data_IF_254241099800
#
_entry.id   IF_254241099800
#
_cell.length_a   1.000
_cell.length_b   1.000
_cell.length_c   1.000
_cell.angle_alpha   90.00
_cell.angle_beta   90.00
_cell.angle_gamma   90.00
#
_symmetry.space_group_name_H-M   'P 1'
#
loop_
_entity.id
_entity.type
_entity.pdbx_description
1 polymer ?
#
# COMPACT_ATOMS: atom_id res chain seq x y z
N UNK A 1 -2.53 24.09 38.57
CA UNK A 1 -3.14 24.04 37.15
C UNK A 1 -2.04 23.94 36.20
N UNK A 2 -0.95 22.84 35.61
CA UNK A 2 -0.13 23.40 34.82
C UNK A 2 -0.91 22.11 33.56
N UNK A 3 -1.33 23.39 32.58
CA UNK A 3 -1.87 22.44 31.25
C UNK A 3 -0.59 21.93 30.32
N UNK A 4 -1.36 20.42 30.24
CA UNK A 4 0.00 19.53 29.16
C UNK A 4 -0.92 20.20 28.17
N UNK A 5 0.05 21.11 27.21
CA UNK A 5 0.35 20.96 25.64
C UNK A 5 0.76 19.92 25.04
N UNK A 6 -0.04 19.35 24.52
CA UNK A 6 -0.02 18.08 23.82
C UNK A 6 0.27 18.91 22.67
N UNK A 7 1.58 18.23 22.35
CA UNK A 7 2.56 18.46 20.94
C UNK A 7 1.92 17.93 19.99
N UNK A 8 2.07 18.77 18.79
CA UNK A 8 2.13 18.20 17.34
C UNK A 8 1.77 17.05 16.89
N UNK A 9 0.75 16.20 16.29
CA UNK A 9 0.45 15.48 15.54
C UNK A 9 2.06 15.04 14.15
N UNK A 10 2.60 13.96 14.57
CA UNK A 10 3.70 14.10 13.32
C UNK A 10 2.71 13.42 12.86
N UNK A 11 2.91 14.34 11.95
CA UNK A 11 1.99 14.10 10.08
C UNK A 11 2.81 13.09 9.58
N UNK A 12 2.80 11.78 9.05
CA UNK A 12 3.08 10.97 8.68
C UNK A 12 3.93 11.33 7.17
N UNK A 13 4.92 11.11 6.64
CA UNK A 13 5.39 11.50 5.96
C UNK A 13 4.84 10.58 5.26
N UNK A 14 3.97 11.53 4.50
CA UNK A 14 2.79 10.99 2.90
C UNK A 14 3.79 10.87 1.64
N UNK A 15 5.25 11.11 1.59
CA UNK A 15 6.04 11.04 0.54
C UNK A 15 6.71 9.25 0.66
N UNK A 16 6.36 8.47 1.78
CA UNK A 16 7.06 7.42 2.34
C UNK A 16 6.02 6.46 1.83
N UNK A 17 4.94 6.83 1.73
CA UNK A 17 3.22 6.03 1.57
C UNK A 17 3.32 5.91 0.28
N UNK A 18 3.20 6.97 -1.11
CA UNK A 18 3.52 7.02 -2.38
C UNK A 18 4.24 6.22 -2.62
N UNK A 19 5.14 5.61 -1.99
CA UNK A 19 5.86 4.74 -3.42
C UNK A 19 5.12 3.01 -3.28
N UNK A 20 4.83 3.37 -2.71
CA UNK A 20 3.86 1.50 -2.36
C UNK A 20 2.09 1.50 -3.57
N UNK A 21 1.91 2.78 -3.68
CA UNK A 21 0.69 3.13 -4.77
C UNK A 21 0.85 2.73 -5.89
N UNK A 22 -0.34 2.05 -6.86
CA UNK A 22 0.06 1.15 -8.11
C UNK A 22 -1.55 2.05 -8.99
N UNK A 23 -1.51 2.03 -10.14
CA UNK A 23 -2.65 1.74 -10.58
C UNK A 23 -2.72 0.74 -11.46
N UNK A 24 -4.16 0.55 -11.79
CA UNK A 24 -5.07 -0.08 -12.48
C UNK A 24 -5.66 0.10 -13.95
N UNK A 25 -5.26 -0.06 -15.15
CA UNK A 25 -6.08 0.65 -15.86
C UNK A 25 -6.73 -0.67 -16.41
N UNK A 26 -8.51 -0.55 -16.72
CA UNK A 26 -8.93 -1.30 -17.87
C UNK A 26 -8.49 -0.83 -19.25
N UNK A 27 -8.42 -2.04 -20.28
CA UNK A 27 -8.23 -1.84 -21.46
C UNK A 27 -9.10 -1.12 -22.40
N UNK A 28 -10.35 -1.12 -21.80
CA UNK A 28 -11.27 -0.18 -22.24
C UNK A 28 -12.41 0.72 -21.56
N UNK A 29 -11.52 1.57 -20.29
CA UNK A 29 -12.56 1.81 -19.06
C UNK A 29 -11.13 3.06 -19.34
N UNK A 30 -11.38 4.18 -19.43
CA UNK A 30 -10.87 5.75 -19.00
C UNK A 30 -9.97 5.59 -17.62
N UNK A 31 -11.27 4.81 -16.48
CA UNK A 31 -11.14 4.94 -14.92
C UNK A 31 -10.02 4.01 -14.79
N UNK A 32 -9.02 4.93 -13.82
CA UNK A 32 -7.69 4.68 -13.19
C UNK A 32 -8.51 4.66 -12.42
N UNK A 33 -7.71 3.06 -11.48
CA UNK A 33 -8.11 2.48 -10.15
C UNK A 33 -6.99 2.28 -9.54
N UNK A 34 -6.82 3.31 -8.40
CA UNK A 34 -5.56 3.02 -7.52
C UNK A 34 -5.55 1.57 -6.49
N UNK A 35 -4.63 1.37 -6.17
CA UNK A 35 -4.41 -0.15 -4.85
C UNK A 35 -2.81 0.13 -4.82
N UNK A 36 -2.67 -0.61 -3.82
CA UNK A 36 -1.71 -0.99 -2.98
C UNK A 36 -0.86 -1.91 -3.22
N UNK A 37 0.30 -1.73 -3.90
CA UNK A 37 1.28 -3.00 -3.90
C UNK A 37 2.59 -2.76 -3.08
N UNK A 38 2.42 -4.06 -2.20
CA UNK A 38 2.96 -4.01 -1.05
C UNK A 38 4.89 -5.23 -1.16
N UNK A 39 5.88 -4.49 -1.80
CA UNK A 39 7.32 -5.07 -2.20
C UNK A 39 8.00 -5.93 -0.66
N UNK A 40 7.63 -5.18 -0.21
CA UNK A 40 7.72 -5.63 1.67
C UNK A 40 7.58 -7.60 1.70
N UNK A 41 6.69 -7.20 1.07
CA UNK A 41 5.56 -8.67 1.59
C UNK A 41 6.32 -9.88 0.87
N UNK A 42 7.32 -9.29 -0.35
CA UNK A 42 7.84 -10.13 -0.91
C UNK A 42 9.19 -10.54 -0.43
N UNK A 43 9.92 -9.29 -0.38
CA UNK A 43 10.97 -8.77 -0.31
C UNK A 43 11.79 -9.39 1.55
N UNK A 44 11.26 -9.21 2.20
CA UNK A 44 11.19 -10.15 3.58
C UNK A 44 10.66 -11.62 3.74
N UNK A 45 9.94 -11.65 2.84
CA UNK A 45 9.14 -13.44 2.62
C UNK A 45 8.04 -13.86 2.98
N UNK A 46 6.98 -13.18 3.72
CA UNK A 46 6.26 -13.03 4.41
C UNK A 46 5.61 -14.01 3.61
N UNK A 47 5.24 -13.64 2.24
CA UNK A 47 4.54 -14.53 1.65
C UNK A 47 4.12 -16.10 1.49
N UNK A 48 6.03 -16.23 1.93
CA UNK A 48 6.48 -17.53 2.17
C UNK A 48 5.64 -18.62 3.16
N UNK A 49 5.53 -17.75 4.58
CA UNK A 49 4.94 -18.45 5.59
C UNK A 49 3.98 -19.28 5.40
N UNK A 50 4.11 -20.53 6.14
CA UNK A 50 2.95 -21.53 5.50
C UNK A 50 1.67 -20.94 5.80
N UNK A 51 1.60 -20.36 6.83
CA UNK A 51 0.22 -19.54 7.05
C UNK A 51 -0.73 -18.85 6.32
N UNK A 52 0.27 -17.87 5.47
CA UNK A 52 -0.54 -17.21 4.48
C UNK A 52 -0.78 -18.00 3.46
N UNK A 53 0.10 -18.90 3.08
CA UNK A 53 0.29 -19.93 1.81
C UNK A 53 -1.03 -20.89 2.21
N UNK A 54 -1.79 -21.35 3.22
CA UNK A 54 -2.31 -22.06 3.69
C UNK A 54 -4.20 -21.30 3.33
N UNK A 55 -4.18 -19.67 4.07
CA UNK A 55 -5.08 -18.98 3.49
C UNK A 55 -5.32 -18.69 2.15
N UNK A 56 -4.40 -18.69 1.61
CA UNK A 56 -4.37 -18.70 0.07
C UNK A 56 -5.07 -19.77 -0.86
N UNK A 57 -4.58 -20.57 -0.12
CA UNK A 57 -5.26 -21.96 -1.13
C UNK A 57 -6.86 -21.87 -0.74
N UNK A 58 -7.11 -21.80 0.62
CA UNK A 58 -8.56 -21.56 1.00
C UNK A 58 -9.81 -20.46 0.81
N UNK A 59 -8.86 -19.71 0.18
CA UNK A 59 -9.42 -18.19 -0.43
C UNK A 59 -10.27 -19.01 -1.92
N UNK A 60 -9.11 -19.88 -2.97
CA UNK A 60 -9.30 -20.01 -3.63
C UNK A 60 -9.74 -21.66 -3.89
N UNK A 61 -10.45 -22.13 -2.79
CA UNK A 61 -10.64 -23.18 -2.39
C UNK A 61 -12.60 -23.34 -3.18
N UNK A 62 -12.78 -24.48 -3.73
CA UNK A 62 -14.63 -24.47 -3.62
C UNK A 62 -14.73 -25.04 -2.45
N UNK A 63 -16.38 -24.01 -1.83
CA UNK A 63 -16.74 -24.46 -0.39
C UNK A 63 -16.92 -25.82 -0.24
N UNK A 64 -16.95 -26.49 -1.18
CA UNK A 64 -17.50 -28.50 -1.43
C UNK A 64 -16.26 -29.09 -1.03
N UNK A 65 -14.86 -28.35 -0.88
CA UNK A 65 -13.57 -29.02 -0.72
C UNK A 65 -12.89 -28.58 0.94
N UNK A 66 -12.39 -29.04 1.62
CA UNK A 66 -11.80 -28.70 2.59
C UNK A 66 -10.36 -29.17 2.91
N UNK A 67 -9.70 -28.43 3.66
CA UNK A 67 -8.01 -28.80 3.62
C UNK A 67 -7.45 -28.96 5.36
N UNK A 68 -7.67 -29.65 5.32
CA UNK A 68 -6.68 -30.76 6.64
C UNK A 68 -5.40 -30.53 7.25
N UNK A 69 -5.13 -29.18 8.39
CA UNK A 69 -4.17 -29.08 8.50
C UNK A 69 -3.59 -28.79 10.14
N UNK A 70 -2.45 -28.31 10.53
CA UNK A 70 -2.12 -28.33 12.00
C UNK A 70 -2.32 -27.36 12.43
N UNK A 71 -3.01 -27.30 13.36
CA UNK A 71 -3.85 -25.37 13.96
C UNK A 71 -2.80 -24.83 13.88
N UNK A 72 -1.63 -25.01 14.92
CA UNK A 72 -0.71 -23.99 15.30
C UNK A 72 0.28 -23.53 14.30
N UNK A 73 0.75 -24.21 13.07
CA UNK A 73 1.26 -23.68 11.62
C UNK A 73 1.03 -23.50 10.28
N UNK A 74 -0.68 -24.24 10.52
CA UNK A 74 -0.86 -24.47 9.06
C UNK A 74 -0.56 -25.23 8.22
N UNK A 75 0.54 -26.04 8.03
CA UNK A 75 0.58 -27.04 7.85
C UNK A 75 -0.43 -28.13 6.92
N UNK A 76 -0.33 -28.05 5.58
CA UNK A 76 -1.57 -29.09 5.22
C UNK A 76 -1.18 -30.08 4.88
N UNK A 77 -2.07 -31.03 5.45
CA UNK A 77 -2.03 -32.52 5.96
C UNK A 77 -2.66 -33.18 4.54
N UNK A 78 -3.89 -32.66 4.42
CA UNK A 78 -4.44 -34.00 3.45
C UNK A 78 -5.51 -32.73 2.87
N UNK A 79 -6.42 -32.91 1.35
CA UNK A 79 -7.65 -32.30 1.61
C UNK A 79 -8.96 -33.20 1.15
N UNK A 80 -9.88 -32.57 1.35
CA UNK A 80 -11.23 -34.10 1.68
C UNK A 80 -12.35 -33.21 0.93
N UNK A 81 -13.74 -33.85 0.82
CA UNK A 81 -14.54 -33.55 0.45
C UNK A 81 -15.42 -32.99 1.52
N UNK A 82 -16.22 -31.59 1.53
CA UNK A 82 -17.34 -31.37 2.64
C UNK A 82 -18.77 -32.48 3.21
N UNK A 83 -18.73 -32.91 1.56
CA UNK A 83 -19.91 -33.67 1.16
C UNK A 83 -19.65 -35.16 1.91
N UNK A 84 -18.60 -35.37 1.92
CA UNK A 84 -17.53 -37.02 2.60
C UNK A 84 -17.67 -36.72 3.48
N UNK A 85 -17.16 -35.64 4.28
CA UNK A 85 -16.81 -35.23 5.68
C UNK A 85 -18.10 -34.90 6.62
N UNK A 86 -19.06 -34.28 6.12
CA UNK A 86 -20.17 -34.37 6.79
C UNK A 86 -21.32 -35.38 6.96
N UNK A 87 -20.81 -36.80 6.53
CA UNK A 87 -21.32 -37.80 6.36
C UNK A 87 -20.72 -39.20 7.32
N UNK A 88 -19.57 -38.23 8.20
CA UNK A 88 -18.73 -39.05 8.98
C UNK A 88 -19.47 -38.81 10.33
N UNK A 89 -19.25 -39.78 11.19
CA UNK A 89 -20.01 -39.48 12.89
C UNK A 89 -18.59 -39.15 13.17
N UNK A 90 -18.63 -38.20 14.70
CA UNK A 90 -17.77 -37.60 15.49
C UNK A 90 -16.44 -38.57 15.96
N UNK A 91 -17.20 -39.99 16.25
CA UNK A 91 -16.11 -40.95 16.42
C UNK A 91 -14.99 -40.81 14.92
N UNK A 92 -15.65 -40.91 13.73
CA UNK A 92 -14.89 -41.51 12.50
C UNK A 92 -14.03 -39.83 11.97
N UNK A 93 -14.68 -38.57 12.80
CA UNK A 93 -13.65 -37.85 12.44
C UNK A 93 -12.71 -37.58 13.29
N UNK A 94 -12.50 -38.14 14.43
CA UNK A 94 -11.69 -38.26 15.66
C UNK A 94 -10.07 -39.71 14.85
N UNK A 95 -10.74 -40.90 14.57
CA UNK A 95 -10.41 -41.87 13.84
C UNK A 95 -9.46 -41.54 13.18
N UNK A 96 -10.23 -40.49 11.77
CA UNK A 96 -9.50 -39.63 10.69
C UNK A 96 -8.53 -39.05 11.02
N UNK A 97 -8.85 -38.06 11.74
CA UNK A 97 -7.49 -36.75 12.19
C UNK A 97 -6.02 -37.99 13.14
N UNK A 98 -6.03 -38.68 14.03
CA UNK A 98 -5.44 -39.56 14.72
C UNK A 98 -4.82 -40.41 13.54
N UNK A 99 -5.32 -41.04 12.43
CA UNK A 99 -4.60 -42.01 11.82
C UNK A 99 -3.67 -40.79 11.17
N UNK A 100 -4.40 -39.40 10.53
CA UNK A 100 -2.80 -38.68 9.87
C UNK A 100 -1.93 -38.09 10.58
N UNK A 101 -2.20 -37.84 12.03
CA UNK A 101 -1.29 -37.20 13.33
C UNK A 101 -0.13 -38.59 12.73
N UNK A 102 -0.70 -39.80 12.98
CA UNK A 102 0.28 -40.81 13.08
C UNK A 102 0.90 -41.02 12.09
N UNK A 103 0.23 -41.23 10.59
CA UNK A 103 1.41 -41.00 9.43
C UNK A 103 1.87 -40.01 8.86
N UNK A 104 1.63 -39.03 9.50
CA UNK A 104 2.62 -37.89 9.82
C UNK A 104 3.65 -37.35 10.56
N UNK A 105 3.78 -38.35 11.50
CA UNK A 105 4.64 -37.81 12.99
C UNK A 105 3.91 -36.62 13.62
N UNK A 106 2.88 -36.28 13.22
CA UNK A 106 2.26 -35.38 14.54
C UNK A 106 2.06 -35.13 15.60
N UNK A 107 2.96 -34.67 16.50
CA UNK A 107 2.58 -35.11 17.67
C UNK A 107 1.19 -34.53 18.71
N UNK A 108 0.72 -35.67 19.39
CA UNK A 108 -0.97 -35.73 19.66
C UNK A 108 -1.23 -34.68 20.33
N UNK A 109 -0.30 -34.16 21.17
CA UNK A 109 -0.60 -32.29 21.51
C UNK A 109 -1.21 -31.41 20.37
N UNK A 110 -0.81 -31.55 19.24
CA UNK A 110 -1.11 -30.58 18.04
C UNK A 110 -2.49 -30.39 17.60
N UNK A 111 -3.51 -29.91 17.37
CA UNK A 111 -4.89 -29.68 17.14
C UNK A 111 -4.60 -30.06 15.84
N UNK A 112 -5.43 -31.08 14.94
CA UNK A 112 -5.49 -30.83 13.23
C UNK A 112 -7.09 -30.22 13.13
N UNK A 113 -7.31 -29.32 12.28
CA UNK A 113 -8.35 -28.51 12.10
C UNK A 113 -8.64 -28.83 10.25
N UNK A 114 -10.15 -29.12 10.32
CA UNK A 114 -10.39 -29.06 8.70
C UNK A 114 -11.24 -27.58 8.51
N UNK A 115 -10.76 -26.75 7.52
CA UNK A 115 -11.40 -25.57 7.45
C UNK A 115 -11.58 -25.49 5.47
N UNK A 116 -13.16 -25.71 5.27
CA UNK A 116 -13.67 -25.31 4.41
C UNK A 116 -13.20 -24.48 3.48
N UNK A 117 -13.48 -24.61 1.61
CA UNK A 117 -12.98 -23.40 1.01
C UNK A 117 -13.65 -22.39 1.33
N UNK A 118 -12.92 -20.88 0.66
CA UNK A 118 -14.10 -20.10 0.56
C UNK A 118 -14.13 -19.02 -0.56
N UNK A 119 -13.92 -19.33 -1.69
CA UNK A 119 -13.74 -19.13 -3.16
C UNK A 119 -14.86 -17.85 -3.10
N UNK A 120 -16.09 -18.36 -2.90
CA UNK A 120 -17.18 -17.51 -3.06
C UNK A 120 -17.56 -16.70 -1.84
N UNK A 121 -16.65 -16.30 -1.22
CA UNK A 121 -16.68 -14.99 -0.86
C UNK A 121 -15.27 -13.76 -1.12
N UNK A 122 -14.36 -14.56 -1.45
CA UNK A 122 -13.65 -13.49 -1.95
C UNK A 122 -13.58 -12.96 -3.86
N UNK A 123 -13.94 -11.85 -4.01
CA UNK A 123 -14.48 -11.17 -5.14
C UNK A 123 -13.48 -10.58 -5.18
N UNK A 124 -11.94 -10.75 -5.35
CA UNK A 124 -10.96 -9.45 -5.72
C UNK A 124 -11.50 -8.46 -6.50
N UNK A 125 -11.87 -8.94 -7.93
CA UNK A 125 -12.55 -7.83 -8.89
C UNK A 125 -13.35 -6.70 -8.47
N UNK A 126 -14.24 -7.25 -7.51
CA UNK A 126 -15.46 -6.39 -7.01
C UNK A 126 -14.63 -5.59 -6.33
N UNK A 127 -13.79 -5.17 -5.63
CA UNK A 127 -13.16 -5.26 -4.12
C UNK A 127 -12.72 -3.55 -4.64
N UNK A 128 -11.93 -3.84 -6.05
CA UNK A 128 -11.14 -2.50 -6.63
C UNK A 128 -11.76 -1.23 -6.52
N UNK A 129 -12.73 -1.10 -7.16
CA UNK A 129 -13.46 0.50 -6.83
C UNK A 129 -13.72 0.67 -5.64
N UNK A 130 -13.69 -0.16 -4.62
CA UNK A 130 -14.02 0.71 -3.13
C UNK A 130 -12.54 0.52 -2.60
N UNK A 131 -11.31 -0.27 -2.94
CA UNK A 131 -10.06 0.17 -2.73
C UNK A 131 -10.00 1.65 -2.83
N UNK A 132 -10.03 1.96 -4.62
CA UNK A 132 -9.74 2.82 -4.96
C UNK A 132 -10.19 4.31 -4.00
N UNK A 133 -11.39 4.20 -4.03
CA UNK A 133 -12.24 5.41 -3.37
C UNK A 133 -11.56 5.48 -1.47
N UNK A 134 -11.27 4.29 -1.27
CA UNK A 134 -10.54 4.65 0.49
C UNK A 134 -9.55 5.01 0.54
N UNK A 135 -8.73 5.01 -0.61
CA UNK A 135 -7.07 5.33 -0.32
C UNK A 135 -7.21 6.88 -0.14
N UNK A 136 -7.89 7.53 -0.93
CA UNK A 136 -7.63 8.91 -0.67
C UNK A 136 -8.36 9.76 0.80
N UNK A 137 -9.27 8.85 0.90
CA UNK A 137 -10.13 8.83 2.46
C UNK A 137 -9.18 8.69 3.56
N UNK A 138 -8.34 7.35 3.89
CA UNK A 138 -6.88 7.51 4.23
C UNK A 138 -5.81 8.52 4.65
N UNK A 139 -5.69 8.93 3.48
CA UNK A 139 -4.68 9.49 2.94
C UNK A 139 -5.09 10.95 3.65
N UNK A 140 -6.24 11.60 3.43
CA UNK A 140 -6.82 12.91 4.01
C UNK A 140 -6.59 12.74 5.39
N UNK A 141 -7.00 11.84 6.26
CA UNK A 141 -6.99 11.41 7.31
C UNK A 141 -6.09 11.21 7.98
N UNK A 142 -4.44 11.25 7.29
CA UNK A 142 -3.24 11.32 7.78
C UNK A 142 -2.94 9.15 8.57
N UNK A 143 -3.85 8.34 7.56
CA UNK A 143 -3.58 7.24 7.80
C UNK A 143 -3.32 6.50 6.27
N UNK A 144 -2.20 5.64 6.80
CA UNK A 144 -1.60 4.48 5.72
C UNK A 144 -2.31 3.93 4.64
N UNK A 145 -3.21 3.93 3.72
CA UNK A 145 -3.98 3.55 2.98
C UNK A 145 -3.76 2.37 2.52
N UNK A 146 -2.57 1.16 2.57
CA UNK A 146 -2.42 -0.14 3.03
C UNK A 146 -3.26 -0.35 3.92
N UNK A 147 -3.62 0.18 5.09
CA UNK A 147 -4.82 -0.39 6.36
C UNK A 147 -6.08 -0.54 5.37
N UNK A 148 -6.75 0.49 4.32
CA UNK A 148 -8.22 0.34 3.65
C UNK A 148 -7.65 -0.89 2.79
N UNK A 149 -7.19 -1.13 2.03
CA UNK A 149 -6.66 -2.28 1.36
C UNK A 149 -6.77 -3.64 1.91
N UNK A 150 -5.68 -3.46 2.72
CA UNK A 150 -6.01 -4.67 3.94
C UNK A 150 -7.25 -5.66 4.72
N UNK A 151 -8.07 -4.11 4.89
CA UNK A 151 -9.26 -4.79 5.58
C UNK A 151 -10.43 -4.78 4.47
N UNK A 152 -10.38 -4.25 3.64
CA UNK A 152 -11.44 -4.61 2.17
C UNK A 152 -11.03 -6.04 1.78
N UNK A 153 -10.30 -6.30 1.55
CA UNK A 153 -9.77 -7.38 1.20
C UNK A 153 -10.08 -8.77 2.56
N UNK A 154 -10.62 -8.53 3.13
CA UNK A 154 -10.96 -9.58 4.56
C UNK A 154 -12.09 -9.15 4.66
N UNK A 155 -12.73 -7.85 5.25
CA UNK A 155 -13.83 -8.04 5.57
C UNK A 155 -15.18 -8.29 4.75
N UNK A 156 -14.73 -7.69 3.46
CA UNK A 156 -16.40 -7.32 2.47
C UNK A 156 -15.39 -7.57 0.96
N UNK A 157 -14.84 -8.35 0.75
CA UNK A 157 -14.23 -8.52 -0.57
C UNK A 157 -15.17 -8.34 -1.51
N UNK A 158 -15.39 -7.32 -2.18
CA UNK A 158 -16.82 -7.05 -3.52
C UNK A 158 -18.28 -6.93 -2.83
N UNK A 159 -18.24 -7.02 -1.34
CA UNK A 159 -19.38 -6.73 -0.94
C UNK A 159 -19.93 -5.44 0.34
N UNK A 160 -20.73 -4.67 -0.42
CA UNK A 160 -20.86 -3.13 0.13
C UNK A 160 -22.16 -3.56 1.39
N UNK A 161 -22.98 -4.08 1.51
CA UNK A 161 -23.65 -4.53 2.45
C UNK A 161 -23.66 -5.37 3.66
N UNK A 162 -22.45 -5.96 3.25
CA UNK A 162 -22.24 -6.73 4.48
C UNK A 162 -22.26 -6.78 6.39
N UNK A 163 -23.42 -7.68 6.55
CA UNK A 163 -23.78 -7.37 7.95
C UNK A 163 -23.42 -8.64 8.44
N UNK A 164 -22.57 -8.47 9.94
CA UNK A 164 -21.84 -10.01 10.68
C UNK A 164 -23.20 -9.93 11.62
N UNK A 165 -23.17 -11.52 12.26
CA UNK A 165 -24.25 -11.48 13.07
C UNK A 165 -24.11 -10.74 14.79
N UNK A 166 -23.27 -10.31 14.59
CA UNK A 166 -22.36 -9.58 15.96
C UNK A 166 -23.06 -8.05 15.77
N UNK A 167 -23.35 -7.32 14.74
CA UNK A 167 -23.81 -6.43 14.40
C UNK A 167 -22.55 -5.59 13.69
N UNK A 168 -21.32 -5.98 13.33
CA UNK A 168 -20.91 -5.26 12.13
C UNK A 168 -21.10 -5.11 10.92
N UNK A 169 -20.91 -3.91 10.29
CA UNK A 169 -21.98 -3.46 8.93
C UNK A 169 -21.21 -2.40 8.11
N UNK A 170 -20.98 -2.71 6.76
CA UNK A 170 -20.67 -1.87 5.91
C UNK A 170 -18.64 -2.87 5.42
N UNK A 171 -18.61 -1.49 4.35
CA UNK A 171 -17.47 -2.46 3.86
C UNK A 171 -16.17 -2.38 4.72
N UNK A 172 -15.84 -1.42 6.29
CA UNK A 172 -14.98 -1.48 6.98
C UNK A 172 -15.45 -2.36 8.37
N UNK A 173 -16.27 -3.32 8.14
CA UNK A 173 -17.64 -3.81 9.40
C UNK A 173 -17.30 -3.30 10.70
N UNK A 174 -18.12 -1.79 10.71
CA UNK A 174 -17.41 -1.48 11.83
C UNK A 174 -18.55 -1.45 13.02
N UNK A 175 -18.31 -1.67 14.12
CA UNK A 175 -19.21 -1.96 14.95
C UNK A 175 -20.61 -0.40 15.44
N UNK A 176 -21.57 -0.99 15.61
CA UNK A 176 -22.24 0.18 15.73
C UNK A 176 -21.95 1.62 17.06
N UNK A 177 -21.25 1.45 18.05
CA UNK A 177 -20.96 2.00 19.02
C UNK A 177 -19.65 2.56 18.19
N UNK A 178 -18.90 2.05 17.78
CA UNK A 178 -17.45 2.59 17.47
C UNK A 178 -17.63 3.41 16.53
N UNK A 179 -18.42 3.20 15.32
CA UNK A 179 -18.68 3.78 14.31
C UNK A 179 -19.36 4.84 14.76
N UNK A 180 -20.29 5.32 16.05
CA UNK A 180 -20.61 6.46 16.96
C UNK A 180 -19.69 7.12 17.29
N UNK A 181 -18.62 6.32 17.83
CA UNK A 181 -17.76 7.20 18.38
C UNK A 181 -16.41 8.08 17.45
N UNK A 182 -16.31 7.18 16.16
CA UNK A 182 -15.80 8.08 14.92
C UNK A 182 -16.28 9.14 14.45
N UNK A 183 -17.50 9.60 14.94
CA UNK A 183 -18.42 10.47 13.80
C UNK A 183 -19.30 10.26 13.12
N UNK A 184 -19.47 9.01 12.99
CA UNK A 184 -20.50 8.20 11.90
C UNK A 184 -22.31 8.06 12.55
N UNK A 185 -22.89 8.88 11.55
CA UNK A 185 -24.51 8.47 12.02
C UNK A 185 -25.15 7.32 11.79
N UNK A 186 -24.95 6.67 12.89
CA UNK A 186 -25.85 5.24 12.90
C UNK A 186 -26.91 5.27 13.77
N UNK A 187 -28.29 5.38 13.19
CA UNK A 187 -29.46 5.26 14.01
C UNK A 187 -30.60 4.38 13.37
N UNK A 188 -32.21 4.61 13.77
CA UNK A 188 -32.77 4.11 12.88
C UNK A 188 -33.07 3.99 11.68
N UNK A 189 -32.84 5.24 10.98
CA UNK A 189 -32.91 5.49 10.07
C UNK A 189 -31.90 5.86 9.04
N UNK A 190 -30.81 6.23 9.71
CA UNK A 190 -29.65 6.66 8.93
C UNK A 190 -28.05 5.52 9.16
N UNK A 191 -27.93 4.82 8.29
CA UNK A 191 -26.69 4.08 9.03
C UNK A 191 -24.82 4.48 7.53
N UNK A 192 -24.53 5.01 8.06
CA UNK A 192 -23.58 5.50 7.65
C UNK A 192 -22.40 4.73 7.45
N UNK A 193 -22.08 3.63 8.06
CA UNK A 193 -21.64 2.22 8.09
C UNK A 193 -21.44 1.92 6.74
N UNK A 194 -22.83 1.72 5.63
CA UNK A 194 -22.75 1.60 4.69
C UNK A 194 -22.08 2.53 3.39
N UNK A 195 -22.16 3.46 3.57
CA UNK A 195 -21.59 4.59 2.66
C UNK A 195 -19.90 4.24 2.53
N UNK A 196 -19.65 3.85 1.32
CA UNK A 196 -17.90 3.74 1.23
C UNK A 196 -16.98 4.85 1.86
N UNK A 197 -17.68 6.23 1.53
CA UNK A 197 -16.48 7.10 1.79
C UNK A 197 -16.63 7.36 3.40
N UNK A 198 -17.84 7.33 4.28
CA UNK A 198 -18.10 7.33 5.85
C UNK A 198 -17.73 6.47 6.44
N UNK A 199 -17.79 4.88 5.72
CA UNK A 199 -17.60 3.89 6.47
C UNK A 199 -15.79 3.95 6.72
N UNK A 200 -14.87 4.26 5.10
CA UNK A 200 -13.65 4.41 5.41
C UNK A 200 -13.17 5.74 6.39
N UNK A 201 -13.83 6.95 6.38
CA UNK A 201 -13.67 8.15 7.21
C UNK A 201 -13.55 7.23 8.46
N UNK A 202 -14.71 6.92 9.23
CA UNK A 202 -14.72 6.05 10.51
C UNK A 202 -13.38 5.42 10.65
N UNK A 203 -13.20 3.79 9.89
CA UNK A 203 -12.54 3.82 9.87
C UNK A 203 -11.19 3.96 9.92
N UNK A 204 -10.67 5.06 9.26
CA UNK A 204 -9.13 5.83 9.34
C UNK A 204 -9.06 6.46 10.74
N UNK A 205 -10.17 6.98 11.31
CA UNK A 205 -10.50 7.59 12.68
C UNK A 205 -10.00 6.58 13.55
N UNK A 206 -10.73 5.59 13.23
CA UNK A 206 -10.43 4.42 14.38
C UNK A 206 -8.63 3.53 14.18
N UNK A 207 -8.48 3.64 13.16
CA UNK A 207 -7.06 3.24 13.18
C UNK A 207 -6.12 4.62 13.85
N UNK A 208 -6.43 5.64 13.41
CA UNK A 208 -5.37 7.26 13.75
C UNK A 208 -5.82 7.47 15.13
N UNK A 209 -6.99 7.07 16.05
CA UNK A 209 -7.33 8.25 17.11
C UNK A 209 -6.92 7.09 18.48
N UNK A 210 -6.88 5.50 17.87
CA UNK A 210 -7.06 4.40 18.56
C UNK A 210 -5.96 3.64 18.19
N UNK A 211 -6.06 2.98 17.54
CA UNK A 211 -5.21 1.30 17.06
C UNK A 211 -3.87 1.57 16.96
N UNK A 212 -3.54 2.52 16.10
CA UNK A 212 -2.05 3.06 15.74
C UNK A 212 -1.33 3.76 16.84
N UNK A 213 -2.11 4.78 17.97
CA UNK A 213 -1.62 5.06 18.66
C UNK A 213 -1.01 4.44 20.47
N UNK A 214 -2.24 3.16 20.25
CA UNK A 214 -2.14 2.64 21.58
C UNK A 214 -1.12 0.83 21.32
N UNK A 215 -1.01 0.69 19.84
CA UNK A 215 0.31 -0.58 19.62
C UNK A 215 1.55 0.50 19.33
N UNK A 216 1.97 2.02 19.33
CA UNK A 216 2.77 2.00 19.79
C UNK A 216 3.29 2.46 21.21
N UNK A 217 2.67 2.87 22.35
CA UNK A 217 2.72 2.92 23.26
C UNK A 217 2.95 1.82 23.56
N UNK A 218 2.32 0.42 23.43
CA UNK A 218 2.40 -0.99 23.81
C UNK A 218 3.96 -1.47 23.26
N UNK A 219 4.44 -0.90 22.08
CA UNK A 219 5.77 -1.36 21.85
C UNK A 219 6.69 -0.35 22.69
N UNK A 220 6.43 1.05 22.80
CA UNK A 220 7.60 1.98 23.31
C UNK A 220 7.43 1.20 25.35
N UNK A 221 6.43 0.51 25.82
CA UNK A 221 6.35 -0.05 26.87
C UNK A 221 7.36 -1.41 26.81
N UNK A 222 7.19 -2.09 26.13
CA UNK A 222 7.64 -3.05 25.88
C UNK A 222 9.37 -3.23 25.12
N UNK A 223 9.83 -1.72 25.05
CA UNK A 223 11.20 -1.39 24.41
C UNK A 223 11.18 -1.77 23.19
N UNK A 224 10.53 -2.06 22.50
CA UNK A 224 10.75 -2.82 20.84
C UNK A 224 11.01 -1.24 20.16
N UNK A 225 11.84 -1.39 19.16
CA UNK A 225 12.43 -0.43 18.37
C UNK A 225 11.67 -0.75 17.23
N UNK A 226 10.73 0.08 16.65
CA UNK A 226 9.57 -0.03 15.39
C UNK A 226 9.91 0.97 14.07
N UNK A 227 9.35 0.81 13.29
CA UNK A 227 9.09 1.94 12.23
C UNK A 227 7.76 1.87 11.93
N UNK A 228 6.49 2.77 11.68
CA UNK A 228 5.06 2.62 11.42
C UNK A 228 4.55 1.67 10.04
N UNK A 229 5.85 2.10 9.09
CA UNK A 229 5.86 2.07 7.67
C UNK A 229 6.42 -0.32 7.69
N UNK A 230 6.55 -0.03 8.95
CA UNK A 230 7.15 -1.69 8.99
C UNK A 230 5.81 -2.90 8.87
N UNK A 231 5.89 -3.73 8.13
CA UNK A 231 5.34 -4.59 7.74
C UNK A 231 4.83 -5.60 8.90
N UNK A 232 5.42 -5.75 10.29
CA UNK A 232 4.98 -6.73 11.13
C UNK A 232 4.54 -5.28 12.46
N UNK A 233 4.43 -4.24 12.48
CA UNK A 233 3.64 -3.07 13.25
C UNK A 233 2.57 -3.04 12.32
N UNK A 234 2.17 -2.61 11.19
CA UNK A 234 0.92 -2.82 10.51
C UNK A 234 0.18 -4.05 10.94
N UNK A 235 0.66 -5.02 10.90
CA UNK A 235 -0.18 -6.78 10.91
C UNK A 235 -0.48 -6.66 12.70
N UNK A 236 0.23 -5.83 13.58
CA UNK A 236 -0.19 -5.50 14.91
C UNK A 236 -1.43 -4.40 15.05
N UNK A 237 -1.18 -3.35 14.27
CA UNK A 237 -2.10 -2.56 14.50
C UNK A 237 -3.67 -3.56 13.58
N UNK A 238 -3.39 -4.18 12.61
CA UNK A 238 -4.76 -4.69 12.24
C UNK A 238 -5.44 -5.62 12.93
N UNK A 239 -4.47 -6.47 14.21
CA UNK A 239 -4.97 -7.36 15.04
C UNK A 239 -5.61 -5.86 15.83
N UNK A 240 -5.27 -5.21 16.09
CA UNK A 240 -5.82 -3.96 17.50
C UNK A 240 -7.36 -3.09 16.65
N UNK A 241 -7.41 -3.10 15.13
CA UNK A 241 -8.73 -2.85 14.70
C UNK A 241 -9.79 -4.09 15.01
N UNK A 242 -9.43 -5.34 14.88
CA UNK A 242 -10.18 -6.84 14.80
C UNK A 242 -10.61 -7.04 16.13
N UNK A 243 -9.28 -6.97 17.24
CA UNK A 243 -9.52 -7.45 18.56
C UNK A 243 -9.74 -6.74 19.78
N UNK A 244 -9.46 -5.68 19.41
CA UNK A 244 -9.24 -4.45 20.19
C UNK A 244 -8.19 -4.41 20.51
N UNK A 245 -7.28 -2.99 20.86
CA UNK A 245 -5.98 -2.68 21.54
C UNK A 245 -5.96 -3.39 22.82
N UNK A 246 -6.81 -3.46 23.78
CA UNK A 246 -6.70 -4.36 25.29
C UNK A 246 -6.35 -5.54 24.82
N UNK A 247 -6.60 -6.31 24.36
CA UNK A 247 -6.54 -7.79 23.68
C UNK A 247 -5.08 -7.92 23.09
N UNK A 248 -4.93 -6.90 22.17
CA UNK A 248 -3.15 -7.46 21.54
C UNK A 248 -1.89 -7.20 22.32
N UNK A 249 -2.11 -5.97 22.96
CA UNK A 249 -1.45 -5.57 24.50
C UNK A 249 -1.33 -6.43 25.56
N UNK A 250 -2.24 -7.43 25.74
CA UNK A 250 -2.62 -8.41 26.43
C UNK A 250 -1.72 -10.04 26.02
N UNK A 251 -1.69 -10.03 24.87
CA UNK A 251 -0.85 -10.96 23.96
C UNK A 251 0.76 -10.44 23.85
N UNK A 252 1.53 -9.66 23.49
CA UNK A 252 2.48 -8.83 23.52
C UNK A 252 3.16 -9.02 24.93
N UNK A 253 2.34 -8.80 25.84
CA UNK A 253 2.74 -8.84 27.40
C UNK A 253 3.45 -10.37 27.90
N UNK A 254 1.82 -11.45 27.42
CA UNK A 254 2.14 -12.53 27.19
C UNK A 254 3.64 -13.32 26.45
N UNK A 255 4.27 -12.85 25.84
CA UNK A 255 4.81 -13.10 24.68
C UNK A 255 6.34 -12.47 25.36
N UNK A 256 6.47 -11.57 25.93
CA UNK A 256 7.52 -10.51 26.69
C UNK A 256 8.72 -10.66 25.66
N UNK A 257 8.25 -10.24 23.87
CA UNK A 257 9.15 -9.76 23.25
C UNK A 257 10.28 -8.85 23.20
N UNK A 258 11.84 -9.54 22.67
CA UNK A 258 12.74 -9.09 22.61
C UNK A 258 12.92 -7.79 21.23
N UNK A 259 12.50 -8.32 20.29
CA UNK A 259 12.20 -8.13 19.16
C UNK A 259 11.25 -7.61 18.38
N UNK A 260 10.92 -6.91 17.12
CA UNK A 260 10.13 -7.09 16.31
C UNK A 260 9.97 -8.38 15.28
N UNK A 261 9.19 -7.83 13.76
CA UNK A 261 9.59 -8.33 12.93
C UNK A 261 8.88 -9.93 12.58
N UNK A 262 9.29 -10.75 11.74
CA UNK A 262 8.35 -12.07 11.60
C UNK A 262 8.02 -12.90 12.66
N UNK A 263 8.93 -13.33 13.29
CA UNK A 263 8.92 -14.46 14.73
C UNK A 263 8.21 -13.44 15.68
N UNK A 264 8.19 -12.45 15.79
CA UNK A 264 7.07 -12.33 16.99
C UNK A 264 5.76 -12.34 16.25
N UNK A 265 4.97 -12.23 14.74
CA UNK A 265 4.21 -12.26 14.47
C UNK A 265 3.57 -13.31 14.20
N UNK A 266 4.53 -14.51 13.73
CA UNK A 266 3.99 -15.68 14.21
C UNK A 266 4.06 -16.09 15.67
N UNK A 267 4.59 -15.82 16.77
CA UNK A 267 4.39 -16.19 17.86
C UNK A 267 2.97 -15.31 18.16
N UNK A 268 2.59 -14.73 17.76
CA UNK A 268 1.23 -14.02 18.11
C UNK A 268 -0.11 -14.84 17.82
N UNK A 269 0.53 -15.09 16.37
CA UNK A 269 -0.53 -15.94 15.73
C UNK A 269 -0.96 -17.41 16.40
N UNK A 270 0.31 -17.82 17.20
CA UNK A 270 -0.16 -18.96 18.31
C UNK A 270 -0.77 -18.70 19.86
N UNK A 271 -0.25 -17.10 20.08
CA UNK A 271 -0.70 -17.01 21.33
C UNK A 271 -2.10 -16.63 21.51
N UNK A 272 -2.58 -16.81 22.86
CA UNK A 272 -3.94 -16.54 23.09
C UNK A 272 -3.94 -15.75 24.32
N UNK A 273 -4.72 -14.64 24.61
CA UNK A 273 -5.53 -13.75 25.87
C UNK A 273 -6.78 -12.90 25.58
N UNK A 274 -7.24 -13.03 26.33
CA UNK A 274 -9.15 -12.41 26.81
C UNK A 274 -9.50 -12.83 25.67
N UNK A 275 -10.46 -12.10 24.51
CA UNK A 275 -10.67 -12.12 23.61
C UNK A 275 -9.79 -12.50 22.28
N UNK A 276 -8.62 -12.25 22.32
CA UNK A 276 -7.58 -12.73 21.19
C UNK A 276 -7.48 -14.17 20.87
N UNK A 277 -8.28 -15.13 20.20
CA UNK A 277 -8.70 -16.22 19.87
C UNK A 277 -8.57 -16.41 18.46
N UNK A 278 -8.98 -17.47 17.90
CA UNK A 278 -8.87 -18.03 16.76
C UNK A 278 -8.90 -17.30 15.73
N UNK A 279 -10.31 -16.54 15.03
CA UNK A 279 -10.29 -15.21 14.20
C UNK A 279 -9.32 -14.39 14.30
N UNK A 280 -9.45 -13.81 15.90
CA UNK A 280 -8.37 -12.56 15.57
C UNK A 280 -7.19 -13.33 15.70
N UNK A 281 -6.31 -14.40 16.14
CA UNK A 281 -5.04 -15.14 15.29
C UNK A 281 -5.13 -15.10 14.09
N UNK A 282 -6.12 -15.33 13.13
CA UNK A 282 -6.12 -15.64 11.52
C UNK A 282 -5.99 -14.27 10.56
N UNK A 283 -6.33 -13.23 11.64
CA UNK A 283 -6.31 -11.63 10.95
C UNK A 283 -5.71 -11.43 9.93
N UNK A 284 -4.30 -11.10 10.71
CA UNK A 284 -3.59 -10.40 9.67
C UNK A 284 -2.95 -11.87 9.11
N UNK A 285 -2.92 -13.03 9.10
CA UNK A 285 -2.65 -14.22 8.40
C UNK A 285 -3.68 -13.85 6.75
N UNK A 286 -4.88 -13.82 7.06
CA UNK A 286 -5.52 -13.95 6.15
C UNK A 286 -5.64 -12.34 5.16
N UNK A 287 -4.55 -11.12 5.86
CA UNK A 287 -4.42 -9.93 5.20
C UNK A 287 -3.35 -10.20 3.75
N UNK A 288 -2.53 -10.80 4.92
CA UNK A 288 -1.27 -11.19 3.67
C UNK A 288 -1.42 -12.41 2.55
N UNK A 289 -2.36 -13.29 2.96
CA UNK A 289 -3.04 -14.32 2.24
C UNK A 289 -4.01 -13.30 0.81
N UNK A 290 -4.60 -12.44 1.46
CA UNK A 290 -5.45 -11.89 0.68
C UNK A 290 -4.69 -10.58 -0.45
N UNK A 291 -3.78 -10.11 0.27
CA UNK A 291 -2.58 -9.34 -0.63
C UNK A 291 -2.12 -10.20 -1.89
N UNK A 292 -1.50 -11.10 -1.70
CA UNK A 292 -0.80 -11.93 -2.30
C UNK A 292 -1.92 -12.65 -3.73
N UNK A 293 -2.88 -13.40 -3.08
CA UNK A 293 -4.32 -13.56 -3.90
C UNK A 293 -4.32 -12.25 -5.21
N UNK A 294 -4.77 -11.04 -4.73
CA UNK A 294 -4.57 -9.85 -5.35
C UNK A 294 -3.81 -9.42 -6.25
N UNK A 295 -2.54 -9.62 -5.33
CA UNK A 295 -1.44 -9.00 -6.40
C UNK A 295 -1.62 -10.09 -7.79
N UNK A 296 -1.61 -11.29 -7.61
CA UNK A 296 -1.54 -12.31 -8.38
C UNK A 296 -3.06 -12.48 -10.05
N UNK A 297 -4.00 -11.64 -8.88
CA UNK A 297 -5.26 -11.17 -10.02
C UNK A 297 -4.60 -10.31 -10.76
N UNK A 298 -4.10 -9.39 -10.23
CA UNK A 298 -4.02 -8.08 -11.04
C UNK A 298 -2.79 -8.30 -12.08
N UNK A 299 -1.95 -8.81 -11.50
CA UNK A 299 -1.15 -9.13 -12.34
C UNK A 299 -1.10 -10.16 -13.92
N UNK A 300 -2.35 -11.27 -13.52
CA UNK A 300 -2.70 -12.34 -14.46
C UNK A 300 -4.00 -11.43 -15.52
N UNK A 301 -4.32 -10.81 -15.06
CA UNK A 301 -4.95 -9.72 -15.73
C UNK A 301 -4.50 -8.71 -16.50
N UNK A 302 -3.12 -8.80 -17.05
CA UNK A 302 -2.60 -7.85 -17.64
C UNK A 302 -2.95 -7.64 -19.36
N UNK A 303 -3.77 -8.42 -19.79
CA UNK A 303 -4.44 -8.06 -20.85
C UNK A 303 -5.84 -7.41 -20.83
N UNK A 304 -6.44 -7.26 -20.26
CA UNK A 304 -7.02 -6.49 -19.86
C UNK A 304 -7.18 -5.65 -18.62
N UNK A 305 -6.36 -5.54 -17.65
CA UNK A 305 -6.15 -4.67 -16.79
C UNK A 305 -4.38 -3.47 -16.98
N UNK A 306 -3.90 -3.11 -17.61
CA UNK A 306 -2.52 -1.87 -17.62
C UNK A 306 -2.30 -1.59 -16.18
N UNK A 307 -1.25 -2.63 -15.57
CA UNK A 307 -0.29 -1.36 -14.70
C UNK A 307 -0.06 -0.56 -15.80
N UNK A 308 -0.11 1.15 -15.24
CA UNK A 308 0.54 1.44 -16.03
C UNK A 308 1.37 2.04 -15.29
N UNK A 309 2.38 1.52 -16.33
CA UNK A 309 4.50 1.82 -15.27
C UNK A 309 4.50 1.31 -17.11
N UNK A 310 5.86 2.39 -16.61
CA UNK A 310 7.27 2.76 -17.22
C UNK A 310 7.69 1.24 -16.93
N UNK A 311 7.43 0.75 -15.14
CA UNK A 311 7.52 -0.52 -14.79
C UNK A 311 7.26 -1.37 -16.00
N UNK A 312 5.77 -1.54 -16.59
CA UNK A 312 5.80 -2.63 -17.57
C UNK A 312 6.62 -2.78 -18.66
N UNK A 313 6.66 -1.18 -19.20
CA UNK A 313 7.62 -0.71 -20.08
C UNK A 313 9.06 -1.33 -20.03
N UNK A 314 9.46 -1.36 -18.80
CA UNK A 314 11.08 -1.41 -18.82
C UNK A 314 11.00 -3.02 -18.14
N UNK A 315 10.10 -3.62 -18.05
CA UNK A 315 10.29 -5.17 -17.48
C UNK A 315 9.71 -5.75 -18.96
N UNK A 316 9.41 -5.22 -19.74
CA UNK A 316 9.48 -6.20 -21.49
C UNK A 316 10.74 -5.69 -21.97
N UNK A 317 11.27 -4.47 -21.73
CA UNK A 317 12.66 -4.42 -22.39
C UNK A 317 13.63 -5.41 -21.90
N UNK A 318 13.39 -5.98 -20.85
CA UNK A 318 14.68 -7.81 -20.34
C UNK A 318 14.66 -8.46 -21.72
N UNK A 319 13.23 -8.69 -21.99
CA UNK A 319 13.10 -9.84 -22.76
C UNK A 319 12.75 -9.45 -24.64
N UNK A 320 13.23 -8.21 -24.95
CA UNK A 320 13.64 -7.50 -25.95
C UNK A 320 14.50 -8.21 -26.64
N UNK A 321 14.63 -8.96 -28.06
CA UNK A 321 15.36 -9.30 -29.18
C UNK A 321 16.10 -8.41 -30.22
N UNK A 322 15.99 -6.35 -29.31
CA UNK A 322 16.10 -5.67 -30.46
C UNK A 322 17.34 -5.17 -30.70
N UNK A 323 17.30 -4.31 -31.88
CA UNK A 323 19.05 -3.77 -32.23
C UNK A 323 19.28 -2.60 -31.14
N UNK A 324 20.73 -2.16 -30.61
CA UNK A 324 20.80 -0.94 -29.83
C UNK A 324 20.10 -0.11 -29.89
N UNK A 325 19.68 0.66 -31.47
CA UNK A 325 19.00 1.14 -31.79
C UNK A 325 17.28 1.47 -31.65
N UNK A 326 17.18 0.18 -31.41
CA UNK A 326 15.88 -0.01 -31.03
C UNK A 326 15.72 0.11 -29.31
N UNK A 327 16.67 -0.43 -28.72
CA UNK A 327 17.03 -0.98 -27.19
C UNK A 327 16.66 0.63 -26.73
N UNK A 328 17.43 1.76 -27.32
CA UNK A 328 17.52 2.88 -26.99
C UNK A 328 16.02 4.03 -27.42
N UNK A 329 15.79 3.93 -28.52
CA UNK A 329 14.70 4.01 -28.52
C UNK A 329 13.36 3.68 -27.32
N UNK A 330 13.47 2.78 -27.41
CA UNK A 330 12.31 1.74 -26.33
C UNK A 330 12.49 2.34 -24.44
N UNK A 331 13.88 2.30 -24.26
CA UNK A 331 14.22 3.03 -23.03
C UNK A 331 13.99 4.56 -23.44
N UNK A 332 14.10 5.25 -24.23
CA UNK A 332 13.28 6.29 -23.93
C UNK A 332 12.11 6.98 -24.05
N UNK A 333 10.95 5.80 -24.37
CA UNK A 333 9.72 5.84 -24.27
C UNK A 333 9.41 5.52 -23.05
N UNK A 334 10.61 4.15 -22.01
CA UNK A 334 10.25 4.19 -20.87
C UNK A 334 10.24 5.45 -20.21
N UNK A 335 10.84 6.25 -20.28
CA UNK A 335 11.28 7.91 -19.54
C UNK A 335 10.41 8.54 -19.54
N UNK A 336 9.58 8.40 -20.83
CA UNK A 336 8.90 9.29 -20.89
C UNK A 336 7.60 9.13 -20.33
N UNK A 337 7.10 7.61 -20.44
CA UNK A 337 6.02 7.01 -19.67
C UNK A 337 6.33 7.63 -18.23
N UNK A 338 7.57 7.15 -17.65
CA UNK A 338 7.57 7.66 -16.24
C UNK A 338 7.21 9.24 -15.76
N UNK A 339 7.69 9.98 -16.62
CA UNK A 339 7.29 11.48 -16.67
C UNK A 339 5.74 11.84 -16.76
N UNK A 340 5.43 10.81 -17.67
CA UNK A 340 3.52 11.18 -17.83
C UNK A 340 3.24 10.63 -16.43
N UNK A 341 3.73 9.42 -15.90
CA UNK A 341 3.17 9.27 -14.63
C UNK A 341 3.78 10.06 -13.34
N UNK A 342 4.80 10.99 -13.52
CA UNK A 342 5.21 11.68 -12.71
C UNK A 342 4.25 13.20 -12.68
N UNK A 343 4.09 13.48 -14.03
CA UNK A 343 3.15 14.34 -14.07
C UNK A 343 1.44 14.27 -13.59
N UNK A 344 0.92 13.12 -14.10
CA UNK A 344 -0.42 12.66 -13.80
C UNK A 344 -0.48 12.21 -12.30
N UNK A 345 0.80 12.01 -11.48
CA UNK A 345 0.50 11.90 -9.85
C UNK A 345 0.67 10.28 -9.57
N UNK A 346 0.76 9.84 -10.81
CA UNK A 346 1.04 8.22 -10.67
C UNK A 346 2.06 7.77 -9.28
N UNK A 347 3.09 8.30 -10.15
CA UNK A 347 4.76 8.18 -9.25
C UNK A 347 5.07 9.37 -8.48
N UNK A 348 5.56 9.08 -7.24
CA UNK A 348 6.30 10.05 -6.67
C UNK A 348 7.79 10.36 -7.23
N UNK A 349 8.04 11.63 -7.20
CA UNK A 349 9.30 11.79 -7.61
C UNK A 349 10.74 10.85 -6.90
N UNK A 350 10.38 10.75 -6.07
CA UNK A 350 11.69 9.88 -5.64
C UNK A 350 12.05 8.42 -6.12
N UNK A 351 10.25 7.96 -6.63
CA UNK A 351 10.22 6.76 -7.56
C UNK A 351 11.02 7.14 -9.13
N UNK A 352 10.67 8.27 -9.98
CA UNK A 352 10.45 8.67 -10.63
C UNK A 352 12.25 8.86 -11.05
N UNK A 353 13.24 9.48 -10.04
CA UNK A 353 14.30 9.13 -10.13
C UNK A 353 15.13 8.53 -10.03
N UNK A 354 14.53 7.87 -9.34
CA UNK A 354 15.09 5.72 -8.80
C UNK A 354 14.73 5.13 -10.44
N UNK A 355 14.15 5.16 -10.96
CA UNK A 355 13.56 4.94 -12.15
C UNK A 355 14.35 5.27 -13.22
N UNK A 356 14.23 6.81 -13.82
CA UNK A 356 15.26 6.89 -14.72
C UNK A 356 17.11 7.00 -14.67
N UNK A 357 17.46 7.16 -13.32
CA UNK A 357 18.72 6.41 -12.70
C UNK A 357 18.95 5.19 -13.48
N UNK A 358 17.92 4.38 -13.32
CA UNK A 358 18.62 3.16 -13.72
C UNK A 358 18.54 2.64 -15.28
N UNK A 359 17.57 3.49 -15.91
CA UNK A 359 17.21 3.59 -17.30
C UNK A 359 18.57 4.41 -18.02
N UNK A 360 19.22 4.89 -17.13
CA UNK A 360 19.85 6.52 -17.87
C UNK A 360 21.54 5.02 -17.86
N UNK A 361 21.24 4.14 -17.00
CA UNK A 361 22.46 3.42 -16.57
C UNK A 361 22.15 2.56 -17.46
N UNK A 362 21.43 1.98 -18.18
CA UNK A 362 21.09 0.68 -19.38
C UNK A 362 21.63 1.70 -20.58
N UNK A 363 21.22 2.87 -21.18
CA UNK A 363 21.48 3.29 -22.07
C UNK A 363 23.23 3.64 -22.12
N UNK A 364 23.87 4.12 -21.36
CA UNK A 364 24.91 4.54 -21.20
C UNK A 364 25.75 3.45 -21.81
N UNK A 365 25.18 2.18 -21.65
CA UNK A 365 26.11 1.03 -22.14
C UNK A 365 25.45 0.55 -23.51
N UNK A 366 24.80 1.66 -24.15
CA UNK A 366 24.69 1.89 -25.72
C UNK A 366 25.22 2.35 -26.30
N UNK A 367 26.31 2.95 -26.30
CA UNK A 367 27.15 4.09 -26.87
C UNK A 367 27.49 3.12 -28.22
N UNK A 368 27.40 3.95 -29.02
CA UNK A 368 26.81 5.72 -29.01
C UNK A 368 25.70 5.93 -29.39
N UNK A 369 24.36 5.52 -28.77
CA UNK A 369 23.39 5.76 -28.79
C UNK A 369 22.78 6.23 -28.12
N UNK A 370 22.93 7.76 -27.51
CA UNK A 370 22.34 8.69 -26.33
C UNK A 370 20.70 9.04 -26.30
N UNK A 371 20.33 8.66 -25.18
CA UNK A 371 19.31 9.64 -25.01
C UNK A 371 19.80 10.54 -24.36
N UNK A 372 19.10 11.94 -24.62
CA UNK A 372 20.03 12.99 -23.86
C UNK A 372 18.95 13.89 -22.73
N UNK A 373 19.46 13.17 -21.52
CA UNK A 373 18.63 13.64 -20.26
C UNK A 373 19.36 15.24 -19.87
N UNK A 374 18.77 15.92 -21.04
CA UNK A 374 19.56 17.59 -21.12
C UNK A 374 18.49 18.45 -20.04
N UNK A 375 19.13 19.53 -19.33
CA UNK A 375 18.49 20.28 -18.77
C UNK A 375 17.11 20.77 -19.53
N UNK A 376 17.17 21.00 -20.61
CA UNK A 376 15.85 21.11 -21.27
C UNK A 376 15.02 20.36 -21.25
N UNK A 377 15.18 18.91 -21.05
CA UNK A 377 14.69 17.69 -20.83
C UNK A 377 13.54 17.99 -19.16
N UNK A 378 14.63 18.06 -18.34
CA UNK A 378 14.65 18.22 -17.11
C UNK A 378 13.32 19.39 -16.99
N UNK A 379 13.63 20.69 -17.64
CA UNK A 379 13.27 21.94 -17.30
C UNK A 379 11.34 21.33 -18.29
N UNK A 380 11.77 20.79 -19.36
CA UNK A 380 9.94 20.37 -19.87
C UNK A 380 9.06 19.45 -18.21
N UNK A 381 10.05 18.85 -17.68
CA UNK A 381 9.11 18.25 -17.15
C UNK A 381 8.58 18.91 -15.80
N UNK A 382 9.50 19.84 -15.17
CA UNK A 382 9.18 21.18 -14.27
C UNK A 382 8.17 22.08 -14.73
N UNK A 383 8.28 22.34 -15.74
CA UNK A 383 6.90 23.32 -16.59
C UNK A 383 5.72 22.39 -16.81
N UNK A 384 5.64 20.95 -17.32
CA UNK A 384 4.45 20.27 -17.38
C UNK A 384 4.05 19.88 -15.92
N UNK A 385 5.15 20.22 -14.62
CA UNK A 385 4.31 20.23 -13.26
C UNK A 385 3.89 21.23 -12.77
N UNK A 386 4.26 22.55 -13.15
CA UNK A 386 3.76 23.27 -12.63
C UNK A 386 2.46 23.79 -13.33
N UNK A 387 2.46 23.59 -14.65
CA UNK A 387 1.21 23.22 -15.35
C UNK A 387 0.03 22.58 -14.92
N UNK A 388 0.37 21.35 -14.08
CA UNK A 388 -0.12 20.42 -13.21
C UNK A 388 -0.96 20.81 -11.81
N UNK A 389 -0.45 22.27 -11.25
CA UNK A 389 -0.05 22.71 -10.05
C UNK A 389 0.37 21.80 -9.27
N UNK A 390 1.35 21.35 -9.43
CA UNK A 390 2.50 20.53 -8.69
C UNK A 390 3.60 21.21 -8.29
N UNK A 391 3.70 22.09 -7.41
CA UNK A 391 4.80 23.03 -7.26
C UNK A 391 5.86 22.27 -6.70
N UNK A 392 5.68 21.41 -6.03
CA UNK A 392 6.39 20.84 -4.58
C UNK A 392 7.32 19.62 -5.58
N UNK A 393 6.98 19.23 -6.36
CA UNK A 393 7.55 18.03 -7.56
C UNK A 393 8.36 18.82 -8.49
N UNK A 394 7.38 19.57 -8.98
CA UNK A 394 8.34 20.66 -10.17
C UNK A 394 10.16 21.35 -9.21
N UNK A 395 9.55 21.74 -8.46
CA UNK A 395 10.87 22.23 -7.35
C UNK A 395 11.75 21.39 -7.57
N UNK A 396 11.57 20.21 -7.13
CA UNK A 396 12.68 18.97 -6.71
C UNK A 396 12.94 18.61 -8.31
N UNK A 397 12.07 18.87 -9.15
CA UNK A 397 13.06 18.66 -10.38
C UNK A 397 13.97 19.62 -11.05
N UNK A 398 13.65 20.84 -10.90
CA UNK A 398 14.44 21.94 -10.91
C UNK A 398 15.63 21.94 -10.33
N UNK A 399 15.67 21.87 -8.52
CA UNK A 399 16.68 21.33 -8.25
C UNK A 399 17.74 20.25 -8.57
N UNK A 400 17.18 18.98 -8.91
CA UNK A 400 17.74 18.12 -9.51
C UNK A 400 18.38 18.93 -10.63
N UNK A 401 17.64 19.56 -11.50
CA UNK A 401 18.33 20.05 -12.97
C UNK A 401 19.51 20.90 -12.45
N UNK A 402 19.12 22.13 -11.60
CA UNK A 402 20.24 23.19 -10.87
C UNK A 402 21.67 22.39 -10.21
N UNK A 403 21.63 20.86 -9.91
CA UNK A 403 22.62 20.18 -9.66
C UNK A 403 23.39 19.38 -10.56
N UNK A 404 22.59 18.97 -11.30
CA UNK A 404 23.27 18.37 -12.99
C UNK A 404 23.73 19.86 -14.27
N UNK A 405 23.03 20.62 -13.98
CA UNK A 405 23.22 21.86 -14.88
C UNK A 405 23.24 22.87 -14.17
N UNK A 406 24.76 23.87 -13.75
CA UNK A 406 24.50 24.41 -12.67
C UNK A 406 24.33 25.91 -13.38
N UNK A 407 24.85 25.60 -14.75
CA UNK A 407 25.47 27.03 -15.85
C UNK A 407 23.90 27.10 -16.75
N UNK A 408 23.18 26.32 -16.80
CA UNK A 408 21.71 26.37 -17.67
C UNK A 408 20.44 28.00 -16.97
N UNK A 409 20.78 28.68 -17.81
CA UNK A 409 19.71 29.76 -17.44
C UNK A 409 18.57 29.21 -17.72
N UNK A 410 17.70 28.06 -17.85
CA UNK A 410 16.34 27.89 -18.12
C UNK A 410 16.10 27.36 -17.02
N UNK A 411 17.05 26.42 -15.87
CA UNK A 411 16.87 26.09 -15.31
C UNK A 411 16.77 27.04 -13.77
N UNK A 412 17.04 28.41 -13.91
CA UNK A 412 17.02 29.29 -13.03
C UNK A 412 15.45 30.44 -13.57
N UNK A 413 15.28 30.15 -15.05
CA UNK A 413 13.58 30.34 -14.85
C UNK A 413 12.78 29.40 -14.34
N UNK A 414 12.81 28.13 -14.13
CA UNK A 414 12.20 27.22 -13.88
C UNK A 414 12.07 27.54 -12.60
N UNK A 415 13.11 27.39 -11.67
CA UNK A 415 13.05 27.88 -10.15
C UNK A 415 12.41 29.55 -9.92
N UNK A 416 12.82 30.70 -10.55
CA UNK A 416 12.06 31.67 -10.13
C UNK A 416 10.28 31.31 -10.50
N UNK A 417 9.86 30.68 -11.52
CA UNK A 417 8.63 30.43 -11.89
C UNK A 417 8.02 29.87 -10.69
N UNK A 418 8.38 28.49 -10.95
CA UNK A 418 8.00 27.54 -9.05
C UNK A 418 7.91 28.88 -8.10
N UNK A 419 9.15 29.46 -7.31
CA UNK A 419 9.02 30.57 -6.25
C UNK A 419 7.88 31.65 -6.17
N UNK A 420 7.87 31.86 -7.79
CA UNK A 420 6.78 32.99 -8.16
C UNK A 420 5.08 31.78 -8.07
N UNK A 421 5.16 31.14 -7.65
CA UNK A 421 3.81 30.28 -8.23
C UNK A 421 3.76 30.07 -6.24
N UNK A 422 4.74 29.95 -6.32
CA UNK A 422 4.75 29.18 -4.19
C UNK A 422 4.26 30.76 -3.46
N UNK A 423 4.59 31.94 -4.45
CA UNK A 423 4.46 32.91 -3.27
C UNK A 423 5.69 33.49 -2.92
N UNK A 424 6.85 33.40 -3.07
CA UNK A 424 8.20 33.80 -2.47
C UNK A 424 8.69 34.34 -3.31
N UNK A 425 8.37 35.96 -3.36
CA UNK A 425 8.63 37.04 -4.45
C UNK A 425 10.22 36.86 -4.45
N UNK A 426 10.85 37.30 -3.35
CA UNK A 426 12.36 37.21 -2.79
C UNK A 426 13.11 36.46 -3.85
N UNK A 427 12.64 34.86 -3.20
CA UNK A 427 13.84 34.18 -4.39
C UNK A 427 13.00 34.22 -6.05
N UNK A 428 11.67 34.20 -6.09
CA UNK A 428 11.46 34.66 -7.57
C UNK A 428 12.52 35.49 -8.24
N UNK A 429 12.84 36.62 -7.73
CA UNK A 429 13.56 37.58 -8.33
C UNK A 429 14.85 37.11 -8.19
N UNK A 430 15.45 36.53 -7.57
CA UNK A 430 16.42 35.99 -7.15
C UNK A 430 17.44 35.15 -8.45
N UNK A 431 15.89 33.84 -8.82
CA UNK A 431 16.38 32.91 -9.91
C UNK A 431 16.36 33.74 -11.05
N UNK A 432 15.21 34.59 -10.82
CA UNK A 432 15.07 35.42 -12.30
C UNK A 432 16.46 36.45 -13.11
N UNK A 433 16.97 36.98 -12.10
CA UNK A 433 18.20 37.29 -12.34
C UNK A 433 19.24 36.67 -12.47
N UNK A 434 19.52 35.46 -12.06
CA UNK A 434 20.54 34.94 -12.00
C UNK A 434 20.39 33.82 -13.54
N UNK A 435 18.94 33.67 -13.99
CA UNK A 435 18.81 33.17 -15.18
C UNK A 435 19.19 34.43 -16.43
N UNK A 436 19.07 35.84 -16.42
CA UNK A 436 19.24 36.63 -16.84
C UNK A 436 20.93 37.11 -17.49
N UNK A 437 21.64 36.81 -15.91
CA UNK A 437 22.97 36.98 -15.85
C UNK A 437 23.47 35.96 -16.73
N UNK A 438 22.87 34.80 -16.80
CA UNK A 438 23.57 33.77 -17.61
C UNK A 438 23.02 33.70 -19.00
N UNK A 439 21.85 34.18 -19.42
CA UNK A 439 21.33 34.47 -20.67
C UNK A 439 20.60 35.68 -20.83
N UNK A 440 21.08 36.71 -20.86
CA UNK A 440 20.93 38.20 -21.16
C UNK A 440 19.50 38.47 -22.20
N UNK A 441 19.85 37.58 -23.18
CA UNK A 441 18.33 37.63 -23.88
C UNK A 441 16.83 37.15 -23.50
N UNK A 442 17.13 36.54 -22.49
CA UNK A 442 15.75 35.52 -21.64
C UNK A 442 14.93 36.74 -21.55
N UNK A 443 13.97 37.05 -22.28
CA UNK A 443 12.32 38.00 -22.55
C UNK A 443 11.71 37.17 -20.75
N UNK A 444 11.47 36.23 -21.25
CA UNK A 444 10.79 35.67 -20.13
C UNK A 444 11.11 35.86 -18.50
N UNK A 445 12.14 35.76 -18.10
CA UNK A 445 12.77 36.48 -17.03
C UNK A 445 12.62 37.96 -16.67
N UNK A 446 13.46 38.27 -17.72
CA UNK A 446 13.11 40.15 -18.04
C UNK A 446 11.13 40.27 -17.36
N UNK A 447 10.88 40.00 -18.44
CA UNK A 447 9.07 40.09 -18.04
C UNK A 447 8.80 39.92 -16.39
N UNK A 448 8.88 38.75 -16.39
CA UNK A 448 8.82 38.48 -14.72
C UNK A 448 9.15 39.06 -13.99
N UNK A 449 10.26 39.59 -13.78
CA UNK A 449 11.18 40.98 -13.40
C UNK A 449 10.46 42.08 -12.70
N UNK A 450 9.83 42.47 -14.31
CA UNK A 450 9.25 43.32 -14.21
C UNK A 450 7.67 43.56 -13.76
N UNK A 451 6.68 42.53 -13.56
CA UNK A 451 5.78 41.99 -13.10
C UNK A 451 5.75 42.11 -11.47
N UNK A 452 6.75 41.46 -11.55
CA UNK A 452 7.24 41.39 -9.65
C UNK A 452 7.87 42.91 -9.08
N UNK A 453 8.34 44.22 -9.84
CA UNK A 453 8.07 44.99 -9.48
C UNK A 453 9.86 45.14 -9.43
N UNK A 454 10.31 44.34 -9.41
CA UNK A 454 12.03 44.53 -9.64
C UNK A 454 12.68 44.99 -10.72
N UNK A 455 13.72 46.05 -10.16
CA UNK A 455 14.64 46.67 -10.78
C UNK A 455 15.88 46.27 -11.21
#
# INVERSE_FOLDING_TARGET
MQGIVISASAQLDVNKISIMEKYVVGYNDVTKMKFINDSVLYTEGWHNLPQPKFWQQIMKLSPDSAIVSVAANRQMLDRISVKEWNKLSEVQHTIYRDSLRKARGIPDSLTVFITAGKKDFYEFKKVMPTINRSINVFKQNGVDPWYAQAILLIESPGKMNTKSTVGANGPFQLMKPVARNMGLKVNGKIDERTDIEKSALGASRLLNRICIPYVKTMLDSAHLQYNETDLWFRLLVLHAYHAGAGNVAGVIRKINPCEGGIQLIQTVWQTTYGGFKNASQNYSQLALAAFCNFDQMVMQQSDSVYLIDGDRMFNSYANCKCTPYDKCSYLGNCISQYETDLVDGIIPFDYFITKTNVIEHELAGLAPYQYPCTDEHYNSIGFKLLKAKKMEEAYKVFKLNETNYPDSWSVYQGLGETYRLMGQKELALLNYKKSLKLNPNNEDSLRAITRLGGK
#
